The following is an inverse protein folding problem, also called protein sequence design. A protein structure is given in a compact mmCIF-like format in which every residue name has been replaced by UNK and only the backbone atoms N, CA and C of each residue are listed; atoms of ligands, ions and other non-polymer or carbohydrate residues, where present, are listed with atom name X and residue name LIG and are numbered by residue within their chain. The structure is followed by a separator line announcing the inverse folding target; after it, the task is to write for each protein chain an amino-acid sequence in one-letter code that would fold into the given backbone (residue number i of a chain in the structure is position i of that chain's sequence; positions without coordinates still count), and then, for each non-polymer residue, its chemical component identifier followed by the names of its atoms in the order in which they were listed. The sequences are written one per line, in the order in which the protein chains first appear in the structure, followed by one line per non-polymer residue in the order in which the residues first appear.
data_IF_878299336733
#
_entry.id   IF_878299336733
#
_cell.length_a   1.000
_cell.length_b   1.000
_cell.length_c   1.000
_cell.angle_alpha   90.00
_cell.angle_beta   90.00
_cell.angle_gamma   90.00
#
_symmetry.space_group_name_H-M   'P 1'
#
loop_
_entity.id
_entity.type
_entity.pdbx_description
1 polymer ?
#
# COMPACT_ATOMS: atom_id res chain seq x y z
N UNK A 1 9.69 -0.19 -5.88
CA UNK A 1 8.20 -0.55 -6.27
C UNK A 1 7.22 -0.67 -5.50
N UNK A 2 6.34 0.06 -5.34
CA UNK A 2 4.63 -0.67 -4.57
C UNK A 2 3.79 -1.26 -5.67
N UNK A 3 3.30 -2.51 -5.10
CA UNK A 3 2.14 -2.66 -6.23
C UNK A 3 0.95 -2.70 -5.61
N UNK A 4 0.20 -2.76 -5.99
CA UNK A 4 -1.22 -3.39 -5.42
C UNK A 4 -1.85 -4.39 -5.88
N UNK A 5 -2.55 -5.67 -5.22
CA UNK A 5 -2.76 -6.88 -4.78
C UNK A 5 -3.36 -7.62 -6.12
N UNK A 6 -4.23 -6.10 -6.73
CA UNK A 6 -5.62 -6.65 -7.82
C UNK A 6 -4.70 -7.00 -9.21
N UNK A 7 -3.69 -6.34 -9.26
CA UNK A 7 -2.86 -6.22 -10.63
C UNK A 7 -1.99 -6.99 -11.24
N UNK A 8 -1.14 -7.64 -10.32
CA UNK A 8 0.25 -8.46 -10.28
C UNK A 8 -0.35 -9.81 -10.13
N UNK A 9 0.30 -10.62 -10.93
CA UNK A 9 0.43 -12.05 -10.66
C UNK A 9 1.47 -12.34 -10.41
N UNK A 10 2.01 -13.37 -9.55
CA UNK A 10 3.13 -13.98 -8.66
C UNK A 10 4.07 -14.04 -9.72
N UNK A 11 3.85 -14.58 -10.93
CA UNK A 11 4.89 -14.94 -12.11
C UNK A 11 5.46 -13.41 -12.39
N UNK A 12 4.89 -12.83 -12.64
CA UNK A 12 5.23 -10.83 -13.00
C UNK A 12 6.64 -10.53 -11.65
N UNK A 13 5.51 -10.76 -10.44
CA UNK A 13 6.66 -10.75 -9.21
C UNK A 13 8.53 -11.66 -8.97
N UNK A 14 7.75 -12.88 -9.29
CA UNK A 14 8.97 -13.73 -10.20
C UNK A 14 10.19 -12.48 -11.07
N UNK A 15 9.49 -12.49 -12.31
CA UNK A 15 10.42 -11.76 -13.19
C UNK A 15 11.08 -10.65 -13.05
N UNK A 16 10.38 -9.97 -12.19
CA UNK A 16 10.77 -8.20 -11.15
C UNK A 16 11.83 -8.70 -10.60
N UNK A 17 11.80 -9.66 -9.40
CA UNK A 17 12.86 -10.72 -8.96
C UNK A 17 13.67 -11.26 -9.88
N UNK A 18 13.84 -11.34 -10.83
CA UNK A 18 14.78 -12.11 -11.98
C UNK A 18 15.89 -10.96 -12.59
N UNK A 19 14.88 -9.82 -12.62
CA UNK A 19 15.36 -8.64 -13.00
C UNK A 19 15.77 -7.86 -12.34
N UNK A 20 15.61 -8.32 -10.66
CA UNK A 20 17.08 -7.41 -9.59
C UNK A 20 16.00 -6.11 -9.23
N UNK A 21 14.60 -6.21 -9.60
CA UNK A 21 14.00 -5.56 -9.23
C UNK A 21 13.08 -5.52 -7.74
N UNK A 22 13.53 -5.11 -7.06
CA UNK A 22 12.66 -4.67 -5.80
C UNK A 22 11.15 -4.31 -5.56
N UNK A 23 10.18 -4.75 -4.71
CA UNK A 23 9.02 -4.78 -5.22
C UNK A 23 8.19 -4.93 -4.07
N UNK A 24 7.43 -4.65 -3.46
CA UNK A 24 6.29 -4.34 -2.12
C UNK A 24 5.07 -4.65 -2.60
N UNK A 25 3.98 -5.93 -2.14
CA UNK A 25 2.94 -5.61 -2.87
C UNK A 25 1.54 -6.73 -1.27
N UNK A 26 0.65 -6.22 -1.31
CA UNK A 26 -0.35 -6.42 -0.62
C UNK A 26 -0.56 -7.76 -0.90
N UNK A 27 -0.68 -9.06 0.01
CA UNK A 27 -0.79 -10.51 0.41
C UNK A 27 -1.99 -10.96 0.54
N UNK A 28 -3.16 -11.66 0.07
CA UNK A 28 -3.92 -12.08 0.24
C UNK A 28 -4.06 -12.84 2.04
N UNK A 29 -5.20 -13.14 2.02
CA UNK A 29 -5.09 -13.67 4.08
C UNK A 29 -5.31 -14.90 3.83
N UNK A 30 -4.52 -15.49 3.64
CA UNK A 30 -5.00 -17.41 3.74
C UNK A 30 -5.57 -17.87 5.52
N UNK A 31 -6.25 -18.91 5.10
CA UNK A 31 -7.17 -19.25 6.67
C UNK A 31 -5.64 -19.87 7.49
N UNK A 32 -5.07 -20.59 7.28
CA UNK A 32 -3.97 -21.53 7.63
C UNK A 32 -2.69 -20.57 8.14
N UNK A 33 -2.65 -19.15 7.51
CA UNK A 33 -1.44 -18.04 7.94
C UNK A 33 -2.21 -17.31 8.96
N UNK A 34 -3.15 -17.02 8.99
CA UNK A 34 -3.96 -16.14 10.13
C UNK A 34 -3.49 -17.22 11.55
N UNK A 35 -4.22 -18.31 11.61
CA UNK A 35 -3.86 -19.45 12.42
C UNK A 35 -2.52 -19.43 12.88
N UNK A 36 -1.75 -19.52 12.07
CA UNK A 36 -0.22 -19.41 12.29
C UNK A 36 0.13 -17.92 13.06
N UNK A 37 -0.33 -17.15 12.43
CA UNK A 37 0.22 -16.02 13.39
C UNK A 37 -0.51 -15.11 14.18
N UNK A 38 -2.04 -16.18 14.58
CA UNK A 38 -2.42 -15.56 15.85
C UNK A 38 -2.08 -16.81 17.13
N UNK A 39 -1.48 -17.65 16.82
CA UNK A 39 -0.71 -18.60 17.25
C UNK A 39 0.84 -18.03 17.81
N UNK A 40 1.54 -16.86 17.03
CA UNK A 40 2.68 -16.73 17.79
C UNK A 40 2.37 -15.84 19.22
N UNK A 41 3.83 -15.44 19.56
CA UNK A 41 4.06 -15.32 20.74
C UNK A 41 3.57 -13.94 20.68
N UNK A 42 3.29 -12.98 21.27
CA UNK A 42 3.19 -11.97 21.57
C UNK A 42 4.83 -10.97 21.68
N UNK A 43 5.93 -11.53 22.10
CA UNK A 43 7.49 -11.46 22.12
C UNK A 43 7.89 -11.22 20.49
N UNK A 44 7.11 -12.08 19.63
CA UNK A 44 7.49 -12.16 18.33
C UNK A 44 6.73 -10.58 17.22
N UNK A 45 6.56 -9.93 18.39
CA UNK A 45 5.68 -9.03 17.97
C UNK A 45 6.19 -7.52 17.94
N UNK A 46 6.73 -6.48 17.52
CA UNK A 46 7.63 -5.27 17.16
C UNK A 46 6.69 -4.40 17.36
N UNK A 47 6.71 -3.75 18.01
CA UNK A 47 5.75 -2.33 18.21
C UNK A 47 7.21 -1.78 17.69
N UNK A 48 6.17 -1.06 16.35
CA UNK A 48 7.39 0.11 16.01
C UNK A 48 6.53 1.56 15.76
N UNK A 49 7.29 2.93 16.12
CA UNK A 49 6.58 3.87 15.91
C UNK A 49 6.59 4.07 14.47
N UNK A 50 5.53 4.99 13.69
CA UNK A 50 5.75 5.53 12.65
C UNK A 50 5.51 6.87 12.44
N UNK A 51 6.28 7.91 12.11
CA UNK A 51 5.88 9.22 11.84
C UNK A 51 5.06 9.61 10.86
N UNK A 52 3.65 9.15 11.07
CA UNK A 52 2.64 9.60 10.13
C UNK A 52 1.38 10.19 10.95
N UNK A 53 0.87 11.08 9.99
CA UNK A 53 -0.47 11.83 10.51
C UNK A 53 -1.63 10.74 10.54
N UNK A 54 -2.50 10.85 11.70
CA UNK A 54 -3.56 9.51 12.14
C UNK A 54 -3.49 9.19 13.32
N UNK A 55 -4.44 8.60 13.62
CA UNK A 55 -4.69 7.48 15.24
C UNK A 55 -3.52 6.09 14.99
N UNK A 56 -3.19 5.73 14.06
CA UNK A 56 -2.24 4.30 14.41
C UNK A 56 -1.07 4.64 14.19
N UNK A 57 -0.19 4.84 15.10
CA UNK A 57 1.20 5.19 15.13
C UNK A 57 1.93 4.43 15.49
N UNK A 58 1.58 3.49 15.82
CA UNK A 58 2.59 2.18 16.69
C UNK A 58 2.01 1.03 16.47
N UNK A 59 2.18 0.73 15.15
CA UNK A 59 1.34 -0.40 14.40
C UNK A 59 2.94 -1.59 15.02
N UNK A 60 2.35 -2.78 15.00
CA UNK A 60 3.37 -4.54 15.22
C UNK A 60 3.49 -5.06 14.36
N UNK A 61 4.91 -5.36 14.07
CA UNK A 61 5.65 -5.63 12.79
C UNK A 61 5.71 -6.99 13.32
N UNK A 62 5.49 -7.97 12.75
CA UNK A 62 6.10 -9.46 12.90
C UNK A 62 6.97 -9.35 11.25
N UNK A 63 7.91 -10.56 11.04
CA UNK A 63 8.42 -10.31 10.01
C UNK A 63 9.21 -12.12 9.68
N UNK A 64 8.95 -12.65 8.42
CA UNK A 64 8.89 -14.27 8.03
C UNK A 64 9.89 -14.02 6.70
N UNK A 65 9.73 -15.27 6.47
CA UNK A 65 10.57 -15.66 5.60
C UNK A 65 9.36 -17.12 4.73
N UNK A 66 8.45 -16.12 3.53
CA UNK A 66 7.67 -17.62 2.83
C UNK A 66 7.86 -18.04 1.51
N UNK A 67 7.51 -18.93 1.31
CA UNK A 67 7.83 -19.78 0.01
C UNK A 67 6.26 -19.33 -0.58
N UNK A 68 6.09 -18.86 -1.96
CA UNK A 68 4.87 -18.73 -2.47
C UNK A 68 4.88 -19.09 -3.46
N UNK A 69 3.58 -20.15 -3.85
CA UNK A 69 3.56 -20.15 -5.64
C UNK A 69 3.70 -19.50 -6.61
N UNK A 70 4.34 -19.75 -7.63
CA UNK A 70 4.69 -19.44 -8.37
C UNK A 70 5.75 -17.95 -8.08
N UNK A 71 6.10 -18.34 -7.21
CA UNK A 71 7.44 -17.34 -6.93
C UNK A 71 8.74 -18.27 -6.66
N UNK A 72 10.08 -18.48 -7.76
CA UNK A 72 10.79 -19.46 -7.23
C UNK A 72 11.88 -19.30 -6.15
N UNK A 73 11.76 -17.85 -5.35
CA UNK A 73 12.59 -17.98 -4.29
C UNK A 73 11.86 -17.51 -3.22
N UNK A 74 12.67 -17.36 -2.09
CA UNK A 74 11.58 -17.38 -0.94
C UNK A 74 11.43 -15.95 -0.86
N UNK A 75 10.17 -15.28 -0.30
CA UNK A 75 9.94 -13.42 -0.39
C UNK A 75 10.01 -13.54 1.37
N UNK A 76 10.63 -12.35 1.21
CA UNK A 76 10.10 -11.34 2.97
C UNK A 76 8.33 -11.41 2.75
N UNK A 77 8.38 -11.56 3.92
CA UNK A 77 6.47 -11.23 4.52
C UNK A 77 6.54 -10.62 5.81
N UNK A 78 5.94 -9.26 5.71
CA UNK A 78 5.59 -8.54 6.81
C UNK A 78 4.27 -8.50 6.97
N UNK A 79 3.72 -9.03 8.35
CA UNK A 79 2.77 -9.13 9.16
C UNK A 79 2.45 -7.45 9.72
N UNK A 80 1.31 -6.84 9.71
CA UNK A 80 1.14 -5.73 10.85
C UNK A 80 -0.50 -5.79 11.40
N UNK A 81 -0.25 -5.46 12.34
CA UNK A 81 -0.97 -5.42 13.37
C UNK A 81 -1.23 -4.01 13.92
N UNK A 82 -2.43 -3.88 14.89
CA UNK A 82 -2.36 -2.76 15.48
C UNK A 82 -3.17 -1.19 14.98
N UNK A 83 -3.48 -1.39 13.24
CA UNK A 83 -3.82 -0.09 12.54
C UNK A 83 -5.29 -0.16 12.34
N UNK A 84 -6.54 -0.80 12.95
CA UNK A 84 -7.48 -0.53 12.77
C UNK A 84 -8.00 -1.46 12.34
N UNK A 85 -7.27 -2.79 12.19
CA UNK A 85 -7.81 -4.11 11.40
C UNK A 85 -8.28 -5.08 11.95
N UNK A 86 -8.92 -6.20 12.51
CA UNK A 86 -9.05 -7.39 13.51
C UNK A 86 -7.94 -7.95 12.90
N UNK A 87 -7.93 -8.24 11.66
CA UNK A 87 -7.16 -9.00 11.04
C UNK A 87 -5.83 -8.87 10.85
N UNK A 88 -4.17 -8.94 10.59
CA UNK A 88 -3.55 -8.42 9.77
C UNK A 88 -3.23 -8.15 8.88
N UNK A 89 -2.39 -7.20 8.53
CA UNK A 89 -2.74 -7.21 6.89
C UNK A 89 -0.77 -7.70 6.39
N UNK A 90 -1.01 -8.32 5.76
CA UNK A 90 0.13 -9.06 5.10
C UNK A 90 0.76 -8.12 3.89
N UNK A 91 2.15 -7.87 4.18
CA UNK A 91 2.88 -7.23 2.88
C UNK A 91 4.20 -8.54 2.75
N UNK A 92 4.53 -8.49 1.35
CA UNK A 92 5.06 -9.36 0.75
C UNK A 92 6.04 -8.33 -0.10
N UNK A 93 7.24 -8.95 -0.35
CA UNK A 93 8.93 -8.14 -0.88
C UNK A 93 9.80 -9.16 -1.14
N UNK A 94 10.65 -8.41 -2.22
CA UNK A 94 11.72 -9.46 -2.37
C UNK A 94 12.83 -8.39 -1.80
N UNK A 95 12.62 -7.14 -1.12
CA UNK A 95 13.29 -6.19 -0.48
C UNK A 95 13.90 -7.15 0.86
N UNK A 96 15.02 -7.12 0.82
CA UNK A 96 15.61 -8.19 1.89
C UNK A 96 16.73 -6.77 2.93
N UNK A 97 16.72 -5.62 2.31
CA UNK A 97 17.39 -4.88 3.29
C UNK A 97 17.06 -3.22 3.53
N UNK A 98 15.60 -2.88 2.93
CA UNK A 98 15.12 -2.00 3.90
C UNK A 98 14.47 -2.47 5.03
N UNK A 99 14.14 -1.46 6.04
CA UNK A 99 13.37 -2.33 7.32
C UNK A 99 11.40 -2.11 7.13
N UNK A 100 11.50 -3.29 7.75
CA UNK A 100 10.19 -3.85 7.91
C UNK A 100 9.04 -2.21 8.17
N UNK A 101 9.47 -1.57 9.19
CA UNK A 101 9.33 -0.29 9.18
C UNK A 101 9.16 0.80 8.11
N UNK A 102 9.85 0.79 7.51
CA UNK A 102 10.51 1.84 6.16
C UNK A 102 9.26 1.33 5.07
N UNK A 103 9.59 0.53 4.89
CA UNK A 103 8.30 -0.73 4.42
C UNK A 103 6.57 -0.31 3.96
N UNK A 104 6.63 -0.54 5.60
CA UNK A 104 4.84 -0.56 5.82
C UNK A 104 4.72 0.81 5.97
N UNK A 105 5.89 2.24 6.36
CA UNK A 105 5.73 3.38 6.11
C UNK A 105 5.14 4.09 4.75
N UNK A 106 6.52 3.59 4.33
CA UNK A 106 6.06 3.73 2.02
C UNK A 106 4.93 2.48 1.80
N UNK A 107 4.25 1.80 1.92
CA UNK A 107 3.03 1.33 1.80
C UNK A 107 1.67 2.09 2.73
N UNK A 108 1.97 2.49 3.49
CA UNK A 108 0.75 3.27 4.38
C UNK A 108 0.80 4.73 3.83
N UNK A 109 1.66 5.55 3.33
CA UNK A 109 1.53 6.55 2.37
C UNK A 109 1.00 6.35 1.26
N UNK A 110 1.34 5.21 -0.09
CA UNK A 110 -0.06 4.72 -0.75
C UNK A 110 -1.11 4.73 -0.72
N UNK A 111 -1.34 4.28 0.83
CA UNK A 111 -3.06 3.83 1.01
C UNK A 111 -3.51 5.05 1.40
N UNK A 112 -2.98 6.03 2.00
CA UNK A 112 -3.42 7.10 2.45
C UNK A 112 -4.22 7.95 0.98
N UNK A 113 -2.90 8.17 -0.18
CA UNK A 113 -3.60 8.57 -1.52
C UNK A 113 -4.47 8.13 -2.23
N UNK A 114 -4.08 7.06 -2.15
CA UNK A 114 -5.38 5.87 -2.41
C UNK A 114 -6.75 6.29 -2.15
N UNK A 115 -6.86 6.26 -0.80
CA UNK A 115 -8.06 6.66 -0.07
C UNK A 115 -8.71 8.02 -0.18
N UNK A 116 -7.68 9.19 -0.35
CA UNK A 116 -8.06 10.57 -0.65
C UNK A 116 -8.57 10.98 -2.05
N UNK A 117 -7.74 9.83 -2.87
CA UNK A 117 -8.41 9.91 -4.48
C UNK A 117 -9.65 9.10 -4.50
N UNK A 118 -9.96 8.51 -3.84
CA UNK A 118 -11.16 7.41 -3.85
C UNK A 118 -12.30 8.64 -2.95
N UNK A 119 -11.92 9.44 -1.94
CA UNK A 119 -13.01 9.98 -1.57
C UNK A 119 -13.49 11.14 -2.08
N UNK A 120 -12.02 12.10 -3.09
CA UNK A 120 -12.67 13.09 -4.01
C UNK A 120 -13.50 12.32 -4.90
N UNK A 121 -13.63 11.07 -5.72
CA UNK A 121 -14.15 10.67 -6.79
C UNK A 121 -15.26 10.65 -6.67
N UNK A 122 -15.94 9.71 -5.17
CA UNK A 122 -16.69 9.68 -4.66
C UNK A 122 -17.92 10.96 -4.03
N UNK A 123 -17.22 11.67 -4.00
CA UNK A 123 -17.48 13.14 -3.71
C UNK A 123 -18.55 14.30 -4.75
N UNK A 124 -17.30 13.71 -6.10
CA UNK A 124 -17.48 14.58 -7.09
C UNK A 124 -18.99 13.49 -7.84
N UNK A 125 -19.09 12.07 -7.64
CA UNK A 125 -20.30 11.42 -7.60
C UNK A 125 -21.50 11.65 -6.99
N UNK A 126 -21.24 12.20 -5.95
CA UNK A 126 -22.91 12.70 -4.97
C UNK A 126 -23.26 14.44 -5.38
N UNK A 127 -22.05 14.96 -5.91
CA UNK A 127 -22.25 16.34 -6.48
C UNK A 127 -22.91 16.61 -7.59
N UNK A 128 -21.93 15.17 -8.41
CA UNK A 128 -22.83 15.54 -10.30
C UNK A 128 -23.83 15.39 -10.18
N UNK A 129 -25.10 14.80 -9.57
CA UNK A 129 -26.83 14.21 -9.15
C UNK A 129 -27.21 16.06 -9.35
N UNK A 130 -26.16 16.99 -8.13
CA UNK A 130 -27.25 18.37 -8.12
C UNK A 130 -26.73 19.41 -8.67
N UNK A 131 -26.27 19.15 -10.25
CA UNK A 131 -25.35 20.35 -10.98
C UNK A 131 -25.61 20.29 -12.52
N UNK A 132 -26.71 20.20 -13.20
CA UNK A 132 -26.66 20.67 -14.55
C UNK A 132 -25.97 21.83 -15.16
N UNK A 133 -24.98 22.33 -14.27
CA UNK A 133 -24.09 23.53 -15.13
C UNK A 133 -22.33 23.24 -14.59
N UNK A 134 -22.30 21.84 -13.81
CA UNK A 134 -20.84 21.63 -13.87
C UNK A 134 -20.16 21.49 -14.86
N UNK A 135 -20.47 21.28 -15.84
CA UNK A 135 -19.79 20.56 -17.55
C UNK A 135 -18.24 21.65 -17.83
N UNK A 136 -19.07 22.86 -17.79
CA UNK A 136 -17.92 23.97 -18.00
C UNK A 136 -16.93 24.47 -16.97
N UNK A 137 -17.04 23.80 -15.75
CA UNK A 137 -15.95 24.48 -14.76
C UNK A 137 -15.19 23.36 -14.67
N UNK A 138 -15.55 22.00 -15.27
CA UNK A 138 -14.43 20.70 -14.88
C UNK A 138 -13.39 20.88 -15.86
N UNK A 139 -13.80 21.27 -17.05
CA UNK A 139 -12.80 21.81 -18.08
C UNK A 139 -11.47 22.60 -17.69
N UNK A 140 -12.12 23.79 -17.01
CA UNK A 140 -11.02 24.92 -16.44
C UNK A 140 -10.22 24.89 -14.92
N UNK A 141 -11.14 23.93 -14.29
CA UNK A 141 -10.03 23.06 -12.95
C UNK A 141 -9.31 21.53 -13.20
N UNK A 142 -9.62 21.47 -14.54
CA UNK A 142 -8.67 20.28 -15.08
C UNK A 142 -7.35 21.05 -15.90
N UNK A 143 -8.20 22.30 -16.32
CA UNK A 143 -6.79 22.74 -17.14
C UNK A 143 -5.68 23.40 -16.35
N UNK A 144 -6.45 23.85 -14.96
CA UNK A 144 -5.67 24.60 -13.61
C UNK A 144 -4.39 23.91 -13.58
N UNK A 145 -5.02 22.52 -13.01
CA UNK A 145 -4.19 21.27 -12.27
C UNK A 145 -3.18 20.78 -13.46
N UNK A 146 -3.27 20.73 -14.62
CA UNK A 146 -2.38 20.56 -15.79
C UNK A 146 -1.01 21.52 -15.97
N UNK A 147 -1.59 22.74 -15.79
CA UNK A 147 -0.94 24.07 -15.34
C UNK A 147 -0.27 24.08 -14.49
N UNK A 148 -0.43 23.95 -13.40
CA UNK A 148 -0.07 23.97 -12.06
C UNK A 148 1.07 22.73 -12.17
N UNK A 149 0.69 21.68 -12.59
CA UNK A 149 2.03 20.45 -12.63
C UNK A 149 3.27 21.18 -13.45
N UNK A 150 2.97 21.31 -14.97
CA UNK A 150 3.58 21.81 -15.67
C UNK A 150 4.49 23.37 -14.92
N UNK A 151 4.03 24.08 -14.61
CA UNK A 151 4.66 25.28 -13.92
C UNK A 151 5.57 24.37 -12.70
N UNK A 152 5.17 23.62 -11.87
CA UNK A 152 6.29 22.78 -10.97
C UNK A 152 7.64 22.34 -11.86
N UNK A 153 6.82 21.90 -13.37
CA UNK A 153 8.05 21.28 -13.83
C UNK A 153 9.23 21.78 -14.87
N UNK A 154 8.68 22.89 -15.04
CA UNK A 154 9.53 23.81 -16.06
C UNK A 154 10.01 24.86 -15.06
N UNK A 155 9.70 25.10 -13.68
CA UNK A 155 10.23 26.02 -13.00
C UNK A 155 10.89 25.46 -12.01
N UNK A 156 12.25 24.96 -12.17
CA UNK A 156 13.63 25.36 -11.59
C UNK A 156 14.25 26.89 -11.72
#
# INVERSE_FOLDING_TARGET
MVFDSKLTTYTVLDELSARGIDWLTLRQRGKRELERLAALDPSEWKSVRIDRAGRYRHPQLHEDVVSIKDIARPVRQIAVLNIGRDNPTLLITADTTTSAKNLFARYAERMLIENELSAYIKGFHLDALSSGLALNVDLDTTLTVIAGSLFRLFGR
#
